data_IF_765025554891
#
_entry.id   IF_765025554891
#
_cell.length_a   1.000
_cell.length_b   1.000
_cell.length_c   1.000
_cell.angle_alpha   90.00
_cell.angle_beta   90.00
_cell.angle_gamma   90.00
#
_symmetry.space_group_name_H-M   'P 1'
#
loop_
_entity.id
_entity.type
_entity.pdbx_description
1 polymer ?
#
# COMPACT_ATOMS: atom_id res chain seq x y z
N UNK A 1 -92.48 139.52 31.01
CA UNK A 1 -92.47 140.69 30.46
C UNK A 1 -92.39 141.72 29.81
N UNK A 2 -92.31 141.23 28.21
CA UNK A 2 -92.72 141.93 27.29
C UNK A 2 -94.52 142.16 26.99
N UNK A 3 -95.19 141.33 27.67
CA UNK A 3 -96.77 141.29 26.82
C UNK A 3 -97.40 143.14 28.01
N UNK A 4 -96.53 143.14 29.39
CA UNK A 4 -97.29 144.45 30.06
C UNK A 4 -96.75 145.70 29.80
N UNK A 5 -94.99 145.54 28.75
CA UNK A 5 -95.52 146.65 27.88
C UNK A 5 -95.96 147.00 26.83
N UNK A 6 -96.52 146.13 26.45
CA UNK A 6 -97.22 146.73 25.31
C UNK A 6 -98.31 147.12 25.54
N UNK A 7 -99.73 146.52 26.92
CA UNK A 7 -100.98 147.16 27.05
C UNK A 7 -100.42 148.62 27.29
N UNK A 8 -99.17 149.25 27.96
CA UNK A 8 -98.96 150.65 28.74
C UNK A 8 -98.48 151.68 26.95
N UNK A 9 -98.36 150.85 26.04
CA UNK A 9 -98.38 151.53 25.01
C UNK A 9 -100.04 152.21 24.10
N UNK A 10 -100.57 151.30 24.13
CA UNK A 10 -102.20 151.52 24.25
C UNK A 10 -102.99 152.66 24.58
N UNK A 11 -102.87 152.65 25.73
CA UNK A 11 -103.18 153.67 26.69
C UNK A 11 -104.03 152.71 27.95
N UNK A 12 -104.22 151.70 27.44
CA UNK A 12 -105.10 150.82 28.54
C UNK A 12 -103.95 150.22 29.83
N UNK A 13 -104.07 151.41 30.52
CA UNK A 13 -103.04 151.55 32.27
C UNK A 13 -103.76 150.42 32.76
N UNK A 14 -104.85 149.61 32.87
CA UNK A 14 -105.59 148.79 34.22
C UNK A 14 -105.08 147.57 33.66
N UNK A 15 -104.59 147.12 32.53
CA UNK A 15 -104.18 145.61 31.80
C UNK A 15 -102.71 146.02 31.86
N UNK A 16 -102.01 146.93 31.26
CA UNK A 16 -100.10 146.86 31.53
C UNK A 16 -100.01 146.84 33.22
N UNK A 17 -100.84 147.42 33.87
CA UNK A 17 -100.94 147.47 35.28
C UNK A 17 -101.04 145.88 35.94
N UNK A 18 -102.07 145.27 35.28
CA UNK A 18 -102.55 143.78 35.50
C UNK A 18 -100.92 142.71 35.43
N UNK A 19 -100.43 143.14 33.68
CA UNK A 19 -99.73 142.25 33.60
C UNK A 19 -98.09 142.51 33.86
N UNK A 20 -98.00 143.63 34.56
CA UNK A 20 -96.77 143.58 35.02
C UNK A 20 -96.70 143.23 36.05
N UNK A 21 -97.57 143.20 37.08
CA UNK A 21 -98.07 142.73 38.51
C UNK A 21 -97.88 141.05 37.86
N UNK A 22 -98.45 140.41 37.06
CA UNK A 22 -98.48 139.26 36.70
C UNK A 22 -97.08 138.44 36.44
N UNK A 23 -96.22 139.17 35.33
CA UNK A 23 -94.75 139.08 35.25
C UNK A 23 -94.43 139.26 36.62
N UNK A 24 -94.48 140.24 37.31
CA UNK A 24 -93.38 140.36 38.13
C UNK A 24 -93.68 138.86 39.55
N UNK A 25 -94.90 138.97 39.63
CA UNK A 25 -95.46 137.28 40.67
C UNK A 25 -94.70 136.23 39.93
N UNK A 26 -94.80 136.42 38.49
CA UNK A 26 -94.26 134.93 37.62
C UNK A 26 -92.78 134.75 38.11
N UNK A 27 -91.98 136.14 38.04
CA UNK A 27 -90.38 135.71 37.91
C UNK A 27 -89.95 136.14 39.10
N UNK A 28 -90.86 136.37 40.47
CA UNK A 28 -90.53 136.34 41.44
C UNK A 28 -91.03 134.60 41.81
N UNK A 29 -91.63 133.84 41.24
CA UNK A 29 -91.97 132.59 41.49
C UNK A 29 -90.95 131.55 40.82
N UNK A 30 -90.51 131.92 39.81
CA UNK A 30 -89.31 130.89 38.94
C UNK A 30 -88.09 131.63 39.43
N UNK A 31 -87.69 132.81 39.83
CA UNK A 31 -86.39 133.33 39.95
C UNK A 31 -86.55 134.12 41.79
N UNK A 32 -87.50 133.03 42.46
CA UNK A 32 -86.77 133.47 43.97
C UNK A 32 -85.77 132.48 44.32
N UNK A 33 -85.17 132.94 45.28
CA UNK A 33 -84.19 132.39 45.83
C UNK A 33 -84.22 131.06 45.56
N UNK A 34 -85.45 129.98 46.09
CA UNK A 34 -85.43 129.10 46.22
C UNK A 34 -85.42 128.00 44.87
N UNK A 35 -86.22 128.63 43.85
CA UNK A 35 -85.90 127.83 42.43
C UNK A 35 -84.64 128.11 41.42
N UNK A 36 -83.78 129.02 41.88
CA UNK A 36 -82.42 129.24 41.30
C UNK A 36 -81.79 128.55 42.11
N UNK A 37 -81.45 128.30 43.16
CA UNK A 37 -80.96 126.78 44.08
C UNK A 37 -81.42 125.68 43.52
N UNK A 38 -82.41 125.35 42.93
CA UNK A 38 -82.89 123.92 42.56
C UNK A 38 -81.93 123.86 41.37
N UNK A 39 -82.68 124.70 40.66
CA UNK A 39 -81.70 124.35 39.22
C UNK A 39 -80.35 124.65 39.15
N UNK A 40 -79.42 125.48 40.15
CA UNK A 40 -77.88 124.96 40.59
C UNK A 40 -77.69 123.81 41.39
N UNK A 41 -78.46 122.97 42.20
CA UNK A 41 -78.08 121.52 42.32
C UNK A 41 -78.74 120.60 41.35
N UNK A 42 -79.92 120.84 40.46
CA UNK A 42 -80.06 120.10 39.46
C UNK A 42 -78.66 119.78 38.27
N UNK A 43 -77.99 121.10 38.00
CA UNK A 43 -76.81 121.23 37.38
C UNK A 43 -75.57 120.37 37.91
N UNK A 44 -75.44 121.12 39.49
CA UNK A 44 -74.13 120.51 39.74
C UNK A 44 -74.48 118.90 39.70
N UNK A 45 -75.60 118.04 40.43
CA UNK A 45 -75.94 116.64 40.49
C UNK A 45 -75.74 115.89 38.95
N UNK A 46 -75.80 116.60 37.85
CA UNK A 46 -75.65 115.91 36.79
C UNK A 46 -74.63 116.18 36.13
N UNK A 47 -73.51 116.80 36.65
CA UNK A 47 -72.41 117.58 36.53
C UNK A 47 -71.64 116.20 37.07
N UNK A 48 -71.65 116.25 38.58
CA UNK A 48 -71.36 115.21 39.74
C UNK A 48 -71.59 113.56 39.17
N UNK A 49 -72.88 113.26 38.39
CA UNK A 49 -73.31 111.85 37.91
C UNK A 49 -72.19 111.68 36.16
N UNK A 50 -72.24 112.47 35.34
CA UNK A 50 -71.32 112.80 34.54
C UNK A 50 -70.16 111.87 34.89
N UNK A 51 -69.28 113.00 35.64
CA UNK A 51 -68.22 112.93 36.00
C UNK A 51 -67.76 111.22 37.27
N UNK A 52 -68.89 111.00 37.84
CA UNK A 52 -68.87 109.54 37.91
C UNK A 52 -69.00 108.63 37.53
N UNK A 53 -69.92 108.58 36.81
CA UNK A 53 -69.52 107.73 35.26
C UNK A 53 -68.44 108.17 34.55
N UNK A 54 -67.99 108.72 34.19
CA UNK A 54 -66.33 108.96 33.83
C UNK A 54 -65.14 108.56 34.34
N UNK A 55 -65.37 108.70 35.34
CA UNK A 55 -64.71 108.11 36.74
C UNK A 55 -64.46 106.74 36.75
N UNK A 56 -65.82 105.88 37.21
CA UNK A 56 -66.04 104.69 36.85
C UNK A 56 -66.09 103.68 35.15
N UNK A 57 -65.97 104.49 34.05
CA UNK A 57 -65.69 103.82 33.13
C UNK A 57 -63.87 103.75 32.86
N UNK A 58 -63.48 104.78 33.40
CA UNK A 58 -61.76 104.81 33.13
C UNK A 58 -61.55 103.68 33.89
N UNK A 59 -61.87 103.97 34.98
CA UNK A 59 -61.94 102.56 36.10
C UNK A 59 -61.74 101.08 35.74
N UNK A 60 -63.25 100.68 35.03
CA UNK A 60 -63.51 99.79 34.55
C UNK A 60 -62.35 99.32 33.26
N UNK A 61 -62.28 100.20 32.64
CA UNK A 61 -61.05 100.23 30.93
C UNK A 61 -59.49 100.36 31.91
N UNK A 62 -59.47 100.74 33.09
CA UNK A 62 -58.05 100.26 33.84
C UNK A 62 -58.07 98.68 34.25
N UNK A 63 -59.48 98.30 34.93
CA UNK A 63 -59.28 96.87 35.13
C UNK A 63 -59.29 95.85 33.85
N UNK A 64 -60.17 96.25 32.73
CA UNK A 64 -60.52 95.17 31.79
C UNK A 64 -58.76 95.16 31.20
N UNK A 65 -57.68 96.71 30.80
CA UNK A 65 -56.88 96.24 30.52
C UNK A 65 -55.77 95.37 31.56
N UNK A 66 -55.62 95.84 32.80
CA UNK A 66 -54.95 94.77 33.63
C UNK A 66 -54.95 92.96 33.60
N UNK A 67 -56.80 92.65 33.18
CA UNK A 67 -57.09 91.82 33.04
C UNK A 67 -56.42 91.16 31.85
N UNK A 68 -56.20 91.63 30.88
CA UNK A 68 -55.75 91.56 29.63
C UNK A 68 -54.47 91.63 29.68
N UNK A 69 -53.47 92.04 30.26
CA UNK A 69 -52.01 92.10 30.22
C UNK A 69 -51.63 90.72 31.45
N UNK A 70 -52.64 90.74 32.57
CA UNK A 70 -52.64 89.16 33.35
C UNK A 70 -52.75 87.82 32.49
N UNK A 71 -53.63 88.23 31.71
CA UNK A 71 -54.18 86.81 30.69
C UNK A 71 -52.92 86.59 29.89
N UNK A 72 -52.37 87.57 29.21
CA UNK A 72 -51.53 87.54 28.31
C UNK A 72 -50.31 87.13 29.01
N UNK A 73 -49.87 87.46 30.15
CA UNK A 73 -48.64 87.03 30.51
C UNK A 73 -48.67 85.32 31.48
N UNK A 74 -49.80 85.41 31.58
CA UNK A 74 -50.65 83.60 32.20
C UNK A 74 -50.13 83.18 30.63
N UNK A 75 -50.44 83.15 29.94
CA UNK A 75 -50.87 82.70 28.09
C UNK A 75 -49.10 82.63 28.10
N UNK A 76 -48.45 83.21 27.98
CA UNK A 76 -46.92 83.39 27.91
C UNK A 76 -46.08 82.27 28.95
N UNK A 77 -46.52 82.40 30.14
CA UNK A 77 -45.82 81.31 30.93
C UNK A 77 -46.10 80.15 30.88
N UNK A 78 -47.43 79.85 30.28
CA UNK A 78 -47.68 78.12 29.93
C UNK A 78 -47.14 78.05 28.39
N UNK A 79 -47.29 78.96 27.82
CA UNK A 79 -46.09 78.79 26.33
C UNK A 79 -44.86 78.51 26.78
N UNK A 80 -44.10 79.66 27.49
CA UNK A 80 -42.98 79.04 27.96
C UNK A 80 -42.68 77.44 28.40
N UNK A 81 -43.67 77.34 29.50
CA UNK A 81 -43.48 75.86 30.02
C UNK A 81 -44.30 74.78 29.72
N UNK A 82 -44.77 74.90 28.66
CA UNK A 82 -45.12 73.80 27.26
C UNK A 82 -43.73 73.74 26.14
N UNK A 83 -42.88 74.85 25.80
CA UNK A 83 -42.10 74.91 24.98
C UNK A 83 -40.69 74.07 25.90
N UNK A 84 -40.74 74.56 27.30
CA UNK A 84 -39.85 73.79 28.19
C UNK A 84 -39.79 72.06 28.41
N UNK A 85 -41.02 71.73 28.24
CA UNK A 85 -41.59 70.11 28.83
C UNK A 85 -41.27 69.78 27.24
N UNK A 86 -41.33 70.52 26.17
CA UNK A 86 -40.98 69.88 24.70
C UNK A 86 -39.98 69.63 24.79
N UNK A 87 -38.92 70.39 24.93
CA UNK A 87 -37.52 70.32 24.62
C UNK A 87 -37.18 69.40 25.57
N UNK A 88 -37.38 69.46 26.59
CA UNK A 88 -37.42 68.54 28.43
C UNK A 88 -37.50 66.84 27.16
N UNK A 89 -38.76 66.49 27.05
CA UNK A 89 -39.05 65.64 26.68
C UNK A 89 -38.14 65.13 25.83
N UNK A 90 -37.89 66.16 24.63
CA UNK A 90 -36.97 65.82 23.13
C UNK A 90 -35.79 65.37 23.62
N UNK A 91 -35.15 65.84 24.42
CA UNK A 91 -34.13 65.45 25.12
C UNK A 91 -33.94 64.22 25.63
N UNK A 92 -34.29 64.07 26.83
CA UNK A 92 -34.76 62.71 27.43
C UNK A 92 -34.93 61.78 26.03
N UNK A 93 -36.11 61.74 25.08
CA UNK A 93 -36.04 60.85 24.39
C UNK A 93 -34.70 60.65 23.63
N UNK A 94 -33.83 61.56 22.92
CA UNK A 94 -32.37 61.55 22.62
C UNK A 94 -32.06 60.67 23.16
N UNK A 95 -31.74 60.59 24.62
CA UNK A 95 -30.36 60.64 25.05
C UNK A 95 -30.64 59.07 25.57
N UNK A 96 -32.09 58.63 25.84
CA UNK A 96 -32.68 57.27 25.61
C UNK A 96 -32.28 56.70 24.49
N UNK A 97 -32.64 56.85 23.05
CA UNK A 97 -32.18 56.41 21.69
C UNK A 97 -30.68 56.30 21.61
N UNK A 98 -30.22 57.49 21.88
CA UNK A 98 -28.81 56.95 22.05
C UNK A 98 -27.72 56.01 22.64
N UNK A 99 -28.81 55.78 23.80
CA UNK A 99 -28.19 54.47 24.64
C UNK A 99 -28.64 53.39 24.53
N UNK A 100 -29.29 53.02 23.51
CA UNK A 100 -29.62 51.94 22.86
C UNK A 100 -28.85 51.96 21.56
N UNK A 101 -28.83 53.09 21.11
CA UNK A 101 -27.88 53.08 19.56
C UNK A 101 -26.75 52.44 19.55
N UNK A 102 -26.07 52.87 21.00
CA UNK A 102 -24.62 52.65 21.36
C UNK A 102 -24.51 51.10 21.67
N UNK A 103 -25.94 50.37 22.26
CA UNK A 103 -25.98 48.99 22.82
C UNK A 103 -25.73 48.23 21.61
N UNK A 104 -26.66 48.52 20.78
CA UNK A 104 -26.87 48.01 19.13
C UNK A 104 -25.52 48.00 18.47
N UNK A 105 -25.16 48.87 18.38
CA UNK A 105 -23.68 49.23 17.76
C UNK A 105 -22.87 48.36 18.53
N UNK A 106 -22.44 48.29 20.08
CA UNK A 106 -21.68 47.41 20.30
C UNK A 106 -21.93 45.98 20.14
N UNK A 107 -23.16 45.49 20.29
CA UNK A 107 -23.67 43.96 20.08
C UNK A 107 -22.87 43.53 18.76
N UNK A 108 -23.55 44.82 17.30
CA UNK A 108 -23.33 44.41 16.31
C UNK A 108 -21.67 44.32 16.17
N UNK A 109 -20.77 44.85 16.65
CA UNK A 109 -19.37 44.54 16.68
C UNK A 109 -18.71 43.54 17.31
N UNK A 110 -19.62 43.45 18.27
CA UNK A 110 -19.16 42.11 18.79
C UNK A 110 -19.46 40.95 17.97
N UNK A 111 -20.73 41.00 17.32
CA UNK A 111 -21.15 39.68 16.34
C UNK A 111 -20.38 39.74 15.20
N UNK A 112 -19.77 40.87 14.89
CA UNK A 112 -18.80 41.13 13.76
C UNK A 112 -17.72 40.29 13.76
N UNK A 113 -17.03 40.24 15.12
CA UNK A 113 -15.90 39.93 15.63
C UNK A 113 -16.05 38.62 15.21
N UNK A 114 -17.06 37.85 16.44
CA UNK A 114 -17.51 36.37 16.28
C UNK A 114 -17.88 35.80 14.78
N UNK A 115 -18.19 36.56 14.04
CA UNK A 115 -18.50 36.29 12.32
C UNK A 115 -17.46 36.02 11.72
N UNK A 116 -16.28 37.02 12.10
CA UNK A 116 -15.28 36.59 10.99
C UNK A 116 -14.18 35.80 11.87
N UNK A 117 -14.14 35.29 13.02
CA UNK A 117 -13.26 34.15 13.57
C UNK A 117 -14.08 33.34 12.93
N UNK A 118 -15.38 32.84 13.02
CA UNK A 118 -15.87 31.62 12.39
C UNK A 118 -15.65 31.39 11.03
N UNK A 119 -15.81 32.46 10.30
CA UNK A 119 -15.82 32.89 8.68
C UNK A 119 -13.89 31.90 8.23
N UNK A 120 -12.59 32.70 9.47
CA UNK A 120 -11.59 32.10 9.64
C UNK A 120 -11.22 30.31 9.18
N UNK A 121 -12.45 29.79 10.68
CA UNK A 121 -12.16 28.83 10.81
C UNK A 121 -12.77 27.82 9.99
N UNK A 122 -13.54 28.46 9.41
CA UNK A 122 -14.63 27.38 8.39
C UNK A 122 -13.78 27.59 6.74
N UNK A 123 -12.93 28.73 6.60
CA UNK A 123 -12.03 28.46 5.17
C UNK A 123 -11.52 27.40 5.33
N UNK A 124 -10.44 28.02 6.53
CA UNK A 124 -9.32 26.78 6.91
C UNK A 124 -9.83 25.30 7.12
N UNK A 125 -10.76 25.05 7.44
CA UNK A 125 -11.48 23.74 7.49
C UNK A 125 -11.62 23.09 6.30
N UNK A 126 -12.10 23.87 5.45
CA UNK A 126 -12.61 23.90 3.76
C UNK A 126 -11.46 23.26 3.37
N UNK A 127 -10.29 23.70 3.27
CA UNK A 127 -8.98 24.52 2.52
C UNK A 127 -8.69 22.38 3.10
N UNK A 128 -8.56 22.40 3.85
CA UNK A 128 -7.99 21.36 4.81
C UNK A 128 -9.08 20.09 4.22
N UNK A 129 -10.20 19.96 4.08
CA UNK A 129 -11.14 18.82 3.32
C UNK A 129 -11.01 19.02 1.79
N UNK A 130 -10.91 19.60 1.16
CA UNK A 130 -10.51 20.06 -0.35
C UNK A 130 -9.11 19.32 -0.26
N UNK A 131 -8.11 19.31 0.48
CA UNK A 131 -6.75 18.50 0.21
C UNK A 131 -6.70 17.35 0.90
N UNK A 132 -7.60 17.13 1.94
CA UNK A 132 -7.62 15.81 1.87
C UNK A 132 -8.60 14.85 1.05
N UNK A 133 -9.51 15.44 0.29
CA UNK A 133 -10.32 15.13 -0.88
C UNK A 133 -9.24 14.37 -1.75
N UNK A 134 -8.63 15.20 -2.09
CA UNK A 134 -7.42 15.27 -3.56
C UNK A 134 -6.68 14.17 -3.13
N UNK A 135 -5.89 14.16 -1.69
CA UNK A 135 -5.28 12.94 -1.29
C UNK A 135 -5.94 11.37 -1.67
N UNK A 136 -7.11 11.61 -1.35
CA UNK A 136 -8.09 10.42 -0.97
C UNK A 136 -7.90 9.93 -2.43
N UNK A 137 -8.86 11.06 -3.58
CA UNK A 137 -8.76 10.92 -4.97
C UNK A 137 -7.65 10.21 -5.50
N UNK A 138 -6.51 10.59 -4.95
CA UNK A 138 -4.97 10.88 -5.90
C UNK A 138 -4.80 9.02 -5.85
N UNK A 139 -4.71 8.76 -4.24
CA UNK A 139 -4.52 7.25 -3.68
C UNK A 139 -5.64 6.28 -4.35
N UNK A 140 -6.67 6.39 -4.64
CA UNK A 140 -7.99 5.60 -5.41
C UNK A 140 -7.47 5.49 -6.44
N UNK A 141 -6.89 6.55 -7.40
CA UNK A 141 -6.62 6.63 -8.66
C UNK A 141 -5.38 5.73 -9.12
N UNK A 142 -4.55 5.67 -7.79
CA UNK A 142 -3.01 5.08 -7.74
C UNK A 142 -3.60 3.52 -7.56
N UNK A 143 -4.58 3.23 -6.69
CA UNK A 143 -4.56 1.64 -6.15
C UNK A 143 -5.39 1.50 -7.51
N UNK A 144 -6.19 1.73 -8.74
CA UNK A 144 -6.92 1.84 -9.78
C UNK A 144 -5.92 1.01 -10.62
N UNK A 145 -4.95 1.55 -11.22
CA UNK A 145 -4.07 1.38 -12.07
C UNK A 145 -2.90 0.40 -11.35
N UNK A 146 -2.74 0.23 -10.12
CA UNK A 146 -1.77 -1.16 -9.99
C UNK A 146 -2.49 -2.09 -10.01
N UNK A 147 -4.49 -2.57 -9.45
CA UNK A 147 -5.06 -3.28 -9.58
C UNK A 147 -5.40 -3.59 -11.03
N UNK A 148 -5.39 -2.60 -12.01
CA UNK A 148 -5.58 -2.81 -13.37
C UNK A 148 -4.00 -3.56 -14.39
N UNK A 149 -3.28 -2.89 -13.63
CA UNK A 149 -1.85 -3.41 -14.50
C UNK A 149 -1.09 -4.56 -14.17
N UNK A 150 -1.77 -5.04 -12.71
CA UNK A 150 -1.77 -6.34 -12.50
C UNK A 150 -1.51 -7.14 -13.29
N UNK A 151 -0.78 -8.40 -12.94
CA UNK A 151 -0.98 -9.69 -13.89
C UNK A 151 -1.60 -10.51 -13.61
N UNK A 152 -2.02 -10.52 -11.89
CA UNK A 152 -2.89 -11.50 -11.44
C UNK A 152 -3.86 -11.47 -11.42
N UNK A 153 -5.13 -12.05 -10.82
CA UNK A 153 -6.29 -11.76 -11.07
C UNK A 153 -6.76 -11.71 -9.45
N UNK A 154 -7.16 -10.43 -9.05
CA UNK A 154 -7.52 -10.01 -7.75
C UNK A 154 -9.19 -10.99 -7.72
N UNK A 155 -9.75 -11.60 -7.01
CA UNK A 155 -10.98 -11.67 -6.51
C UNK A 155 -11.08 -11.84 -4.95
N UNK A 156 -12.64 -10.91 -5.11
CA UNK A 156 -13.37 -11.35 -3.72
C UNK A 156 -14.39 -12.31 -3.44
N UNK A 157 -14.26 -12.52 -2.82
CA UNK A 157 -15.75 -13.77 -2.49
C UNK A 157 -15.81 -13.54 -1.10
N UNK A 158 -17.13 -13.85 -1.14
CA UNK A 158 -18.16 -13.40 -0.01
C UNK A 158 -18.46 -14.88 1.10
N UNK A 159 -18.22 -15.13 2.35
CA UNK A 159 -18.57 -16.49 3.16
C UNK A 159 -19.13 -17.51 2.74
N UNK A 160 -20.34 -17.16 1.46
CA UNK A 160 -20.81 -18.50 0.73
C UNK A 160 -19.77 -19.35 -0.68
N UNK A 161 -18.69 -18.69 -0.31
CA UNK A 161 -17.71 -18.76 -1.65
C UNK A 161 -17.95 -18.08 -2.98
N UNK A 162 -19.01 -17.04 -2.76
CA UNK A 162 -19.54 -16.00 -4.07
C UNK A 162 -18.56 -15.03 -4.59
N UNK A 163 -17.99 -15.33 -5.80
CA UNK A 163 -17.56 -13.91 -6.19
C UNK A 163 -18.22 -12.95 -6.32
N UNK A 164 -18.08 -12.20 -5.79
CA UNK A 164 -18.99 -10.57 -5.85
C UNK A 164 -17.47 -9.38 -6.60
N UNK A 165 -16.36 -9.80 -7.00
CA UNK A 165 -15.45 -8.59 -7.34
C UNK A 165 -14.20 -9.15 -8.33
N UNK A 166 -13.91 -8.98 -9.17
CA UNK A 166 -12.73 -9.52 -10.24
C UNK A 166 -12.40 -9.04 -10.85
N UNK A 167 -10.97 -8.32 -11.00
CA UNK A 167 -9.97 -7.92 -11.63
C UNK A 167 -10.35 -7.92 -12.93
N UNK A 168 -9.92 -6.98 -13.81
CA UNK A 168 -9.81 -6.92 -15.30
C UNK A 168 -8.97 -7.85 -16.28
N UNK A 169 -8.14 -8.19 -15.07
CA UNK A 169 -6.70 -8.77 -15.77
C UNK A 169 -7.80 -10.67 -15.93
N UNK A 170 -9.02 -10.91 -15.59
CA UNK A 170 -9.51 -12.27 -15.59
C UNK A 170 -9.53 -12.50 -17.36
N UNK A 171 -9.90 -11.54 -17.75
CA UNK A 171 -10.58 -11.39 -19.08
C UNK A 171 -9.39 -11.91 -20.09
N UNK A 172 -7.98 -11.34 -19.81
CA UNK A 172 -7.12 -11.66 -20.69
C UNK A 172 -6.40 -12.97 -20.32
N UNK A 173 -6.56 -13.65 -18.85
CA UNK A 173 -6.07 -14.99 -18.78
C UNK A 173 -6.98 -16.32 -18.52
N UNK A 174 -8.17 -16.09 -18.13
CA UNK A 174 -9.36 -17.16 -18.62
C UNK A 174 -10.30 -16.65 -19.99
N UNK A 175 -9.81 -15.80 -20.38
CA UNK A 175 -11.35 -15.71 -21.34
C UNK A 175 -12.41 -15.07 -21.73
N UNK A 176 -13.26 -15.50 -20.35
CA UNK A 176 -14.28 -14.86 -19.89
C UNK A 176 -14.65 -13.58 -19.43
N UNK A 177 -15.53 -12.74 -19.74
CA UNK A 177 -16.25 -11.27 -19.08
C UNK A 177 -16.23 -11.74 -17.75
N UNK A 178 -15.92 -10.81 -16.58
CA UNK A 178 -16.08 -10.49 -15.04
C UNK A 178 -17.18 -10.94 -15.20
N UNK A 179 -18.72 -10.51 -15.63
CA UNK A 179 -19.85 -11.13 -15.47
C UNK A 179 -20.20 -11.91 -15.45
N UNK A 180 -19.41 -12.76 -16.10
CA UNK A 180 -19.68 -14.62 -16.48
C UNK A 180 -19.15 -15.41 -15.12
N UNK A 181 -18.26 -14.94 -14.41
CA UNK A 181 -17.23 -15.41 -13.28
C UNK A 181 -17.74 -15.05 -12.09
N UNK A 182 -18.89 -14.20 -12.69
CA UNK A 182 -19.51 -14.16 -10.86
C UNK A 182 -20.24 -14.86 -10.34
N UNK A 183 -20.20 -15.12 -8.98
CA UNK A 183 -21.24 -16.43 -8.03
C UNK A 183 -19.80 -17.51 -8.10
N UNK A 184 -20.55 -18.83 -8.05
CA UNK A 184 -19.88 -19.58 -8.08
C UNK A 184 -18.69 -20.43 -9.11
N UNK A 185 -17.44 -20.61 -8.88
CA UNK A 185 -16.65 -20.91 -9.69
C UNK A 185 -16.57 -22.47 -10.31
N UNK A 186 -17.32 -23.50 -9.54
CA UNK A 186 -17.14 -24.80 -9.63
C UNK A 186 -17.07 -25.19 -10.40
N UNK A 187 -18.04 -24.44 -11.86
CA UNK A 187 -18.45 -24.77 -13.43
C UNK A 187 -16.79 -24.92 -14.53
N UNK A 188 -15.64 -23.49 -14.02
CA UNK A 188 -14.96 -23.88 -14.51
C UNK A 188 -13.70 -24.10 -13.70
N UNK A 189 -13.86 -25.03 -12.84
CA UNK A 189 -12.59 -25.75 -12.74
C UNK A 189 -12.67 -26.94 -12.63
N UNK A 190 -11.34 -27.78 -13.27
CA UNK A 190 -11.50 -29.33 -13.85
C UNK A 190 -12.02 -29.82 -12.26
N UNK A 191 -12.94 -30.70 -13.58
CA UNK A 191 -13.67 -32.36 -12.42
C UNK A 191 -12.87 -32.38 -11.16
N UNK A 192 -11.49 -33.25 -11.41
CA UNK A 192 -10.72 -34.03 -10.64
C UNK A 192 -10.41 -32.99 -9.60
N UNK A 193 -10.03 -31.50 -10.15
CA UNK A 193 -9.58 -30.41 -8.88
C UNK A 193 -10.55 -29.93 -7.89
N UNK A 194 -12.08 -29.95 -8.29
CA UNK A 194 -13.21 -29.57 -7.30
C UNK A 194 -13.17 -29.73 -6.06
N UNK A 195 -12.41 -31.23 -5.36
CA UNK A 195 -12.55 -31.45 -4.05
C UNK A 195 -10.61 -30.83 -3.36
N UNK A 196 -10.07 -30.84 -4.24
CA UNK A 196 -9.58 -30.02 -3.58
C UNK A 196 -9.50 -28.63 -3.44
N UNK A 197 -10.07 -28.03 -4.68
CA UNK A 197 -10.65 -27.05 -4.02
C UNK A 197 -11.33 -26.49 -2.81
N UNK A 198 -12.35 -27.27 -2.75
CA UNK A 198 -13.59 -27.12 -1.67
C UNK A 198 -12.66 -27.37 -0.17
N UNK A 199 -11.20 -28.59 -0.28
CA UNK A 199 -10.64 -28.28 1.15
C UNK A 199 -9.44 -27.05 1.64
N UNK A 200 -9.05 -27.03 0.10
CA UNK A 200 -8.51 -25.25 0.51
C UNK A 200 -9.57 -23.90 1.12
N UNK A 201 -10.50 -24.17 0.24
CA UNK A 201 -12.23 -23.17 0.82
C UNK A 201 -11.77 -23.58 2.44
N UNK A 202 -12.04 -24.33 2.95
CA UNK A 202 -12.68 -25.27 4.23
C UNK A 202 -11.19 -24.68 5.12
N UNK A 203 -9.82 -24.97 4.39
CA UNK A 203 -8.57 -24.26 5.36
C UNK A 203 -8.87 -22.52 5.73
N UNK A 204 -8.61 -22.17 4.12
CA UNK A 204 -9.05 -20.45 4.79
C UNK A 204 -9.98 -19.92 5.18
N UNK A 205 -11.18 -20.51 5.32
CA UNK A 205 -12.58 -20.56 6.43
C UNK A 205 -12.17 -20.47 7.71
N UNK A 206 -11.07 -21.84 7.99
CA UNK A 206 -11.03 -22.28 9.72
C UNK A 206 -9.87 -21.53 10.16
N UNK A 207 -9.17 -20.81 9.38
CA UNK A 207 -7.30 -20.00 9.67
C UNK A 207 -7.72 -18.76 9.05
N UNK A 208 -7.59 -17.38 9.52
CA UNK A 208 -8.10 -16.30 9.43
C UNK A 208 -6.47 -15.33 9.18
N UNK A 209 -5.01 -15.82 10.34
CA UNK A 209 -4.07 -15.17 10.64
C UNK A 209 -3.47 -15.68 9.46
N UNK A 210 -3.69 -16.82 8.65
CA UNK A 210 -2.99 -17.26 7.81
C UNK A 210 -3.32 -17.52 6.02
N UNK A 211 -2.33 -17.00 5.12
CA UNK A 211 -2.89 -17.26 3.71
C UNK A 211 -3.00 -18.79 3.27
N UNK A 212 -3.62 -19.22 2.78
CA UNK A 212 -3.54 -20.60 1.87
C UNK A 212 -3.74 -20.41 0.87
N UNK A 213 -2.42 -21.76 0.46
CA UNK A 213 -2.15 -21.67 -1.65
C UNK A 213 -2.77 -22.88 -2.20
N UNK A 214 -3.15 -23.01 -3.27
CA UNK A 214 -3.56 -24.02 -4.45
C UNK A 214 -3.21 -23.95 -5.52
N UNK A 215 -3.22 -24.85 -6.68
CA UNK A 215 -2.72 -25.33 -8.17
C UNK A 215 -4.04 -26.14 -8.31
N UNK A 216 -4.54 -25.31 -9.09
CA UNK A 216 -5.70 -26.42 -9.91
C UNK A 216 -5.70 -25.77 -11.68
N UNK A 217 -6.23 -26.69 -12.14
CA UNK A 217 -6.72 -26.36 -13.61
C UNK A 217 -7.95 -25.91 -13.68
N UNK A 218 -8.23 -24.75 -14.46
CA UNK A 218 -9.35 -23.91 -14.88
C UNK A 218 -9.31 -23.87 -16.58
N UNK A 219 -11.13 -24.05 -16.60
CA UNK A 219 -11.31 -23.84 -17.97
C UNK A 219 -11.08 -22.75 -18.56
N UNK A 220 -9.91 -22.29 -19.69
CA UNK A 220 -10.31 -21.19 -20.17
C UNK A 220 -11.38 -21.43 -21.82
N UNK A 221 -12.07 -19.87 -21.88
CA UNK A 221 -13.11 -20.17 -22.81
C UNK A 221 -12.99 -20.50 -24.29
N UNK A 222 -11.57 -20.46 -24.84
CA UNK A 222 -11.14 -21.24 -26.19
C UNK A 222 -9.76 -21.98 -25.70
N UNK A 223 -9.09 -21.93 -24.42
CA UNK A 223 -7.32 -22.27 -25.31
C UNK A 223 -7.42 -23.90 -24.20
N UNK A 224 -9.07 -24.55 -23.55
CA UNK A 224 -8.49 -25.68 -22.80
C UNK A 224 -8.45 -25.20 -21.45
N UNK A 225 -8.16 -26.20 -20.91
CA UNK A 225 -7.58 -25.93 -19.22
C UNK A 225 -6.37 -25.43 -19.43
N UNK A 226 -6.16 -24.50 -18.48
CA UNK A 226 -4.60 -23.67 -18.19
C UNK A 226 -4.83 -23.64 -16.55
N UNK A 227 -3.04 -23.52 -16.40
CA UNK A 227 -2.88 -23.78 -14.54
C UNK A 227 -2.85 -22.67 -13.63
N UNK A 228 -3.76 -22.38 -12.35
CA UNK A 228 -3.83 -21.59 -11.72
C UNK A 228 -2.89 -22.02 -10.27
N UNK A 229 -2.62 -20.74 -9.68
CA UNK A 229 -2.36 -20.60 -8.23
C UNK A 229 -2.96 -19.86 -8.02
N UNK A 230 -4.00 -20.01 -6.79
CA UNK A 230 -4.84 -19.30 -5.87
C UNK A 230 -4.14 -19.26 -4.85
N UNK A 231 -3.58 -18.02 -4.34
CA UNK A 231 -3.90 -17.76 -2.79
C UNK A 231 -4.62 -17.02 -2.12
N UNK A 232 -5.56 -17.26 -1.18
CA UNK A 232 -6.73 -17.00 -0.61
C UNK A 232 -6.45 -16.51 0.67
N UNK A 233 -6.71 -15.46 1.69
CA UNK A 233 -6.80 -14.88 3.13
C UNK A 233 -8.19 -14.05 3.36
N UNK A 234 -8.44 -14.75 4.83
CA UNK A 234 -9.98 -14.73 5.28
C UNK A 234 -9.61 -12.82 5.75
N UNK A 235 -10.31 -12.09 5.80
CA UNK A 235 -10.81 -10.94 5.96
C UNK A 235 -12.10 -10.67 6.28
N UNK A 236 -12.93 -11.68 6.52
CA UNK A 236 -14.79 -11.66 6.65
C UNK A 236 -14.35 -10.18 7.96
N UNK A 237 -13.89 -10.14 8.99
CA UNK A 237 -13.81 -10.02 10.44
C UNK A 237 -13.07 -8.74 9.99
N UNK A 238 -12.40 -8.32 8.97
CA UNK A 238 -11.61 -6.73 8.75
C UNK A 238 -12.92 -5.76 8.55
N UNK A 239 -12.90 -4.54 9.23
CA UNK A 239 -13.88 -3.64 9.11
C UNK A 239 -14.59 -2.93 7.46
N UNK A 240 -12.88 -2.99 6.93
CA UNK A 240 -13.00 -2.49 5.35
C UNK A 240 -12.80 -3.34 4.68
N UNK A 241 -13.07 -4.24 4.39
CA UNK A 241 -12.70 -5.62 3.40
C UNK A 241 -14.12 -6.93 3.88
N UNK A 242 -14.02 -7.34 4.59
CA UNK A 242 -15.47 -7.92 5.13
C UNK A 242 -15.59 -9.22 4.20
N UNK A 243 -14.39 -9.75 3.26
CA UNK A 243 -14.33 -10.60 2.01
C UNK A 243 -13.17 -11.19 2.68
N UNK A 244 -13.30 -12.74 1.84
CA UNK A 244 -12.12 -13.47 1.83
C UNK A 244 -11.04 -12.21 0.14
N UNK A 245 -10.18 -12.47 0.18
CA UNK A 245 -9.59 -11.99 -1.00
C UNK A 245 -8.00 -13.26 -1.43
N UNK A 246 -8.74 -13.49 -2.81
CA UNK A 246 -7.75 -14.39 -3.04
C UNK A 246 -7.45 -13.61 -4.41
N UNK A 247 -6.02 -13.69 -4.72
CA UNK A 247 -4.80 -13.56 -5.98
C UNK A 247 -4.81 -14.60 -6.64
N UNK A 248 -4.89 -14.99 -7.84
CA UNK A 248 -4.78 -15.91 -9.09
C UNK A 248 -3.91 -15.48 -9.94
N UNK A 249 -2.92 -16.47 -9.83
CA UNK A 249 -1.49 -16.32 -11.07
C UNK A 249 -1.87 -17.77 -12.36
N UNK A 250 -1.22 -17.17 -12.97
CA UNK A 250 -1.11 -18.32 -14.30
C UNK A 250 -0.18 -18.65 -14.11
N UNK A 251 0.48 -19.88 -13.68
CA UNK A 251 1.84 -20.66 -14.11
C UNK A 251 1.37 -21.80 -14.86
N UNK A 252 0.97 -21.65 -16.18
CA UNK A 252 0.92 -22.99 -16.89
C UNK A 252 2.45 -22.92 -17.45
N UNK A 253 3.13 -21.77 -17.56
CA UNK A 253 4.42 -21.44 -18.70
C UNK A 253 5.36 -22.41 -17.22
N UNK A 254 4.85 -22.08 -16.09
CA UNK A 254 6.11 -22.86 -15.07
C UNK A 254 5.42 -24.38 -15.02
N UNK A 255 4.64 -24.67 -15.48
CA UNK A 255 4.13 -26.43 -15.52
C UNK A 255 4.71 -26.86 -16.18
N UNK A 256 4.82 -25.92 -17.37
CA UNK A 256 5.44 -26.43 -18.43
C UNK A 256 6.74 -26.89 -18.75
N UNK A 257 7.59 -25.88 -17.90
CA UNK A 257 8.57 -26.12 -17.55
C UNK A 257 9.25 -26.93 -16.76
N UNK A 258 8.22 -27.14 -15.66
CA UNK A 258 8.78 -28.49 -15.09
C UNK A 258 8.23 -29.75 -15.35
N UNK A 259 7.36 -29.91 -16.28
CA UNK A 259 7.42 -31.31 -16.93
C UNK A 259 8.73 -31.17 -17.85
N UNK A 260 8.21 -30.42 -18.84
CA UNK A 260 9.82 -30.46 -19.49
C UNK A 260 11.40 -31.42 -18.89
N UNK A 261 11.56 -30.64 -17.92
CA UNK A 261 12.65 -30.72 -16.68
C UNK A 261 12.84 -32.05 -16.34
N UNK A 262 11.52 -32.50 -15.77
CA UNK A 262 11.07 -34.18 -15.45
C UNK A 262 11.09 -34.89 -16.78
N UNK A 263 10.90 -34.72 -18.25
CA UNK A 263 10.98 -35.69 -18.96
C UNK A 263 12.54 -35.88 -19.47
N UNK A 264 13.17 -34.50 -19.05
CA UNK A 264 14.91 -34.38 -19.95
C UNK A 264 15.58 -34.96 -18.36
N UNK A 265 15.05 -34.90 -17.09
CA UNK A 265 15.58 -35.89 -16.20
C UNK A 265 15.72 -37.17 -16.56
N UNK A 266 14.32 -37.60 -16.54
CA UNK A 266 13.80 -38.92 -16.63
C UNK A 266 15.08 -39.79 -18.21
N UNK A 267 14.93 -39.23 -19.24
CA UNK A 267 15.45 -39.37 -20.85
C UNK A 267 17.30 -39.42 -19.99
N UNK A 268 17.87 -38.38 -19.13
CA UNK A 268 19.13 -38.63 -18.68
C UNK A 268 19.50 -39.74 -18.15
N UNK A 269 18.40 -40.03 -17.11
CA UNK A 269 18.65 -40.94 -15.78
C UNK A 269 18.65 -42.50 -16.52
N UNK A 270 17.70 -42.80 -18.00
CA UNK A 270 17.74 -44.01 -18.83
C UNK A 270 19.27 -43.58 -19.50
N UNK A 271 19.84 -42.78 -20.01
CA UNK A 271 20.71 -42.25 -20.83
C UNK A 271 22.15 -42.94 -20.00
N UNK A 272 22.23 -42.27 -18.81
CA UNK A 272 23.07 -43.28 -17.69
C UNK A 272 23.03 -44.27 -17.26
N UNK A 273 22.30 -44.96 -17.55
CA UNK A 273 21.56 -46.06 -17.21
C UNK A 273 22.67 -46.95 -18.07
N UNK A 274 22.09 -46.78 -18.90
CA UNK A 274 22.50 -47.44 -20.22
C UNK A 274 24.00 -47.55 -20.30
N UNK A 275 24.69 -46.37 -20.07
CA UNK A 275 25.34 -46.37 -20.34
C UNK A 275 26.38 -47.43 -19.30
N UNK A 276 26.17 -47.08 -17.98
CA UNK A 276 26.89 -48.12 -16.55
C UNK A 276 26.98 -49.39 -17.00
N UNK A 277 25.69 -49.80 -18.01
CA UNK A 277 25.61 -51.05 -18.17
C UNK A 277 26.50 -51.36 -19.42
N UNK A 278 26.93 -50.54 -19.97
CA UNK A 278 27.72 -51.04 -21.42
C UNK A 278 28.92 -50.91 -20.59
N UNK A 279 29.25 -50.10 -19.94
CA UNK A 279 30.64 -49.74 -19.34
C UNK A 279 30.69 -51.56 -18.29
N UNK A 280 30.01 -51.69 -17.60
CA UNK A 280 30.03 -53.11 -16.79
C UNK A 280 30.36 -54.12 -17.51
N UNK A 281 29.45 -54.25 -18.77
CA UNK A 281 29.56 -55.67 -19.63
C UNK A 281 31.13 -55.45 -20.14
N UNK A 282 31.66 -54.20 -20.55
CA UNK A 282 32.81 -53.92 -21.20
C UNK A 282 34.10 -54.57 -20.30
N UNK A 283 33.90 -54.36 -19.01
CA UNK A 283 34.60 -54.47 -17.99
C UNK A 283 34.99 -55.66 -17.63
N UNK A 284 33.73 -56.84 -17.38
CA UNK A 284 33.58 -58.26 -16.88
C UNK A 284 33.82 -58.99 -18.42
N UNK A 285 34.12 -58.28 -19.66
CA UNK A 285 34.51 -58.97 -20.61
C UNK A 285 36.00 -58.73 -20.41
N UNK A 286 36.60 -57.46 -20.16
CA UNK A 286 37.91 -57.68 -19.77
C UNK A 286 38.70 -58.55 -19.15
N UNK A 287 37.78 -58.46 -17.79
CA UNK A 287 38.43 -59.10 -16.72
C UNK A 287 38.53 -61.00 -16.99
N UNK A 288 37.18 -61.24 -17.44
CA UNK A 288 37.21 -63.11 -18.12
C UNK A 288 38.22 -63.01 -19.17
N UNK A 289 38.61 -62.17 -20.14
CA UNK A 289 39.93 -61.69 -20.87
C UNK A 289 41.21 -62.39 -20.05
N UNK A 290 41.41 -61.13 -19.42
CA UNK A 290 42.64 -61.14 -18.22
C UNK A 290 42.88 -62.66 -17.89
N UNK A 291 42.06 -63.09 -17.06
CA UNK A 291 41.73 -63.99 -15.83
C UNK A 291 42.57 -65.52 -16.84
N UNK A 292 41.61 -65.86 -18.00
CA UNK A 292 41.64 -67.08 -18.91
C UNK A 292 43.08 -66.75 -19.70
N UNK A 293 43.61 -65.59 -19.97
CA UNK A 293 45.41 -65.78 -20.51
C UNK A 293 46.13 -65.92 -18.99
N UNK A 294 46.08 -65.51 -17.98
CA UNK A 294 46.30 -65.63 -16.40
C UNK A 294 46.55 -67.32 -16.26
N UNK A 295 45.40 -67.82 -16.63
CA UNK A 295 44.97 -69.28 -16.05
C UNK A 295 46.04 -70.41 -17.11
N UNK A 296 46.01 -70.02 -18.50
CA UNK A 296 46.75 -70.50 -19.59
C UNK A 296 48.09 -70.28 -19.71
N UNK A 297 48.47 -69.28 -19.21
CA UNK A 297 50.61 -69.19 -18.57
C UNK A 297 50.57 -70.26 -17.65
N UNK A 298 49.86 -70.41 -16.57
CA UNK A 298 50.01 -70.69 -15.27
C UNK A 298 50.01 -72.54 -15.42
N UNK A 299 48.98 -72.77 -16.55
CA UNK A 299 48.90 -74.11 -16.79
C UNK A 299 49.92 -74.95 -17.70
N UNK A 300 50.64 -74.17 -18.54
CA UNK A 300 51.64 -74.13 -19.29
C UNK A 300 53.06 -74.46 -18.59
N UNK A 301 53.30 -73.18 -17.60
CA UNK A 301 54.42 -73.40 -16.99
C UNK A 301 54.49 -74.48 -15.80
N UNK A 302 53.29 -74.72 -15.48
CA UNK A 302 53.02 -76.40 -14.96
C UNK A 302 53.53 -77.23 -15.48
N UNK A 303 52.40 -77.53 -16.85
CA UNK A 303 53.31 -78.35 -17.41
C UNK A 303 54.58 -78.67 -17.78
N UNK A 304 55.75 -77.51 -17.88
CA UNK A 304 56.44 -76.95 -18.39
C UNK A 304 57.83 -77.61 -17.00
N UNK A 305 57.29 -77.46 -15.98
CA UNK A 305 57.94 -77.77 -14.88
C UNK A 305 58.11 -79.28 -14.54
N UNK A 306 56.93 -79.91 -14.60
CA UNK A 306 56.68 -81.43 -14.98
C UNK A 306 57.57 -82.35 -15.72
N UNK A 307 57.54 -81.28 -16.80
CA UNK A 307 58.55 -82.03 -17.66
C UNK A 307 60.16 -81.92 -17.40
N UNK A 308 60.37 -80.66 -16.81
CA UNK A 308 61.70 -80.57 -16.85
C UNK A 308 62.14 -81.64 -15.45
N UNK A 309 61.25 -81.77 -14.49
CA UNK A 309 61.35 -82.42 -13.28
C UNK A 309 61.65 -84.04 -14.00
N UNK A 310 60.79 -84.68 -14.88
CA UNK A 310 60.92 -85.85 -15.48
C UNK A 310 62.43 -86.05 -16.02
N UNK A 311 63.00 -84.91 -16.88
CA UNK A 311 63.99 -84.59 -17.36
C UNK A 311 65.71 -84.92 -16.59
N UNK A 312 65.00 -84.21 -14.95
CA UNK A 312 66.22 -84.22 -14.36
C UNK A 312 65.98 -85.57 -13.66
N UNK A 313 65.20 -86.28 -13.46
CA UNK A 313 64.69 -87.78 -12.78
C UNK A 313 65.87 -88.91 -13.50
N UNK A 314 65.86 -88.49 -14.76
CA UNK A 314 66.41 -89.46 -15.86
C UNK A 314 68.14 -88.62 -15.94
N UNK A 315 68.53 -87.43 -15.79
CA UNK A 315 69.59 -87.26 -15.46
C UNK A 315 70.50 -87.60 -14.40
N UNK A 316 69.46 -87.89 -13.46
CA UNK A 316 70.45 -88.63 -12.30
C UNK A 316 70.63 -89.56 -12.31
N UNK A 317 69.44 -90.55 -13.14
CA UNK A 317 70.31 -92.04 -13.06
C UNK A 317 71.11 -92.36 -14.50
N UNK A 318 71.34 -91.03 -14.79
CA UNK A 318 72.68 -91.32 -16.30
C UNK A 318 74.04 -91.25 -16.10
N UNK A 319 74.91 -91.81 -17.01
CA UNK A 319 76.19 -91.15 -17.09
C UNK A 319 76.58 -89.69 -17.11
N UNK A 320 78.07 -89.57 -16.74
CA UNK A 320 78.36 -88.22 -16.51
C UNK A 320 78.36 -87.23 -18.48
N UNK A 321 78.49 -87.74 -19.22
CA UNK A 321 78.48 -87.70 -20.58
C UNK A 321 77.13 -87.16 -21.11
N UNK A 322 75.71 -88.55 -20.89
CA UNK A 322 74.51 -87.83 -20.88
C UNK A 322 73.86 -87.07 -20.07
N UNK A 323 74.53 -87.04 -18.88
CA UNK A 323 74.07 -85.87 -17.59
C UNK A 323 74.32 -84.19 -18.50
N UNK A 324 75.15 -84.18 -19.06
CA UNK A 324 75.74 -83.04 -19.66
C UNK A 324 75.08 -82.87 -21.16
N UNK A 325 74.50 -83.58 -21.73
CA UNK A 325 73.63 -83.59 -22.56
C UNK A 325 71.86 -83.23 -22.40
N UNK A 326 71.87 -83.85 -21.22
CA UNK A 326 70.39 -83.40 -20.87
C UNK A 326 69.95 -82.51 -20.08
N UNK A 327 71.53 -81.87 -19.84
CA UNK A 327 71.55 -80.32 -18.92
C UNK A 327 71.38 -79.39 -20.16
N UNK A 328 72.09 -79.43 -21.70
CA UNK A 328 71.86 -78.78 -22.15
C UNK A 328 70.55 -78.91 -22.89
N UNK A 329 69.96 -79.64 -23.08
CA UNK A 329 68.64 -79.83 -23.34
C UNK A 329 67.65 -79.57 -22.88
N UNK A 330 67.33 -79.23 -21.01
CA UNK A 330 66.91 -78.89 -20.34
C UNK A 330 67.19 -77.53 -20.72
N UNK A 331 68.54 -76.63 -20.91
CA UNK A 331 68.23 -75.29 -20.98
C UNK A 331 68.18 -74.83 -22.08
N UNK A 332 67.97 -75.78 -23.46
CA UNK A 332 67.64 -75.34 -24.93
C UNK A 332 66.09 -75.19 -24.47
N UNK A 333 65.14 -76.50 -23.66
CA UNK A 333 63.74 -76.42 -24.00
C UNK A 333 63.55 -75.17 -22.74
N UNK A 334 63.87 -74.82 -22.11
CA UNK A 334 63.68 -73.94 -21.18
C UNK A 334 63.66 -72.90 -21.93
N UNK A 335 64.77 -72.12 -22.93
CA UNK A 335 64.78 -71.23 -23.69
C UNK A 335 63.39 -70.97 -24.55
N UNK A 336 63.25 -72.40 -25.07
CA UNK A 336 61.97 -71.95 -25.97
C UNK A 336 60.88 -71.91 -25.64
N UNK A 337 60.62 -72.60 -25.07
CA UNK A 337 59.28 -72.64 -24.00
C UNK A 337 58.87 -71.11 -23.53
N UNK A 338 60.16 -70.80 -22.37
CA UNK A 338 60.02 -69.19 -21.75
C UNK A 338 59.69 -68.35 -23.30
N UNK A 339 60.25 -68.57 -24.58
CA UNK A 339 60.35 -67.45 -25.44
C UNK A 339 58.62 -67.24 -26.04
N UNK A 340 58.19 -69.18 -26.59
CA UNK A 340 57.22 -69.11 -27.09
C UNK A 340 55.68 -68.89 -25.71
N UNK A 341 56.09 -69.34 -25.01
CA UNK A 341 54.94 -68.67 -23.73
C UNK A 341 54.95 -67.30 -23.30
N UNK A 342 56.27 -66.33 -23.92
CA UNK A 342 55.76 -65.15 -23.71
C UNK A 342 55.54 -64.32 -24.84
N UNK A 343 55.62 -64.75 -26.09
CA UNK A 343 54.93 -64.61 -27.25
C UNK A 343 53.49 -64.86 -27.28
N UNK A 344 52.76 -65.67 -26.98
CA UNK A 344 51.63 -65.60 -26.82
C UNK A 344 50.91 -64.97 -25.49
N UNK A 345 51.99 -64.88 -24.06
CA UNK A 345 51.54 -63.80 -23.03
C UNK A 345 51.70 -62.80 -24.15
N UNK A 346 52.26 -62.22 -24.57
CA UNK A 346 52.47 -60.70 -24.53
C UNK A 346 51.49 -60.02 -25.66
N UNK A 347 50.96 -61.24 -26.94
CA UNK A 347 49.93 -60.60 -27.77
C UNK A 347 48.72 -60.75 -26.62
N UNK A 348 48.17 -61.49 -25.92
CA UNK A 348 47.32 -61.42 -24.90
C UNK A 348 47.02 -60.68 -24.53
N UNK A 349 48.15 -60.24 -23.85
CA UNK A 349 48.37 -58.85 -22.44
C UNK A 349 48.32 -57.75 -22.91
N UNK A 350 48.79 -57.11 -24.57
CA UNK A 350 48.48 -55.78 -25.01
C UNK A 350 46.80 -55.98 -26.35
N UNK A 351 46.42 -57.22 -25.88
CA UNK A 351 44.51 -56.90 -26.50
C UNK A 351 44.09 -56.37 -25.33
N UNK A 352 44.50 -56.77 -24.24
CA UNK A 352 43.71 -55.87 -22.98
C UNK A 352 44.18 -54.60 -22.36
N UNK A 353 45.27 -54.58 -22.48
CA UNK A 353 46.10 -53.80 -21.59
C UNK A 353 46.81 -52.61 -22.93
N UNK A 354 46.06 -52.40 -23.91
CA UNK A 354 46.90 -51.49 -25.10
C UNK A 354 48.09 -50.62 -24.82
N UNK A 355 47.28 -49.22 -23.88
CA UNK A 355 47.92 -48.53 -23.41
C UNK A 355 49.09 -48.60 -22.19
N UNK A 356 49.18 -50.24 -21.68
CA UNK A 356 50.30 -49.98 -20.46
C UNK A 356 51.50 -49.75 -20.78
N UNK A 357 52.13 -50.40 -21.96
CA UNK A 357 53.73 -50.03 -22.55
C UNK A 357 53.67 -49.22 -22.66
N UNK A 358 52.91 -48.16 -23.28
CA UNK A 358 53.17 -46.65 -23.68
C UNK A 358 53.31 -45.82 -22.56
N UNK A 359 52.26 -45.85 -21.63
CA UNK A 359 52.68 -45.15 -20.21
C UNK A 359 53.66 -45.89 -19.58
N UNK A 360 53.64 -46.89 -19.74
CA UNK A 360 55.04 -47.41 -18.77
C UNK A 360 56.32 -46.96 -19.28
N UNK A 361 56.52 -46.96 -20.24
CA UNK A 361 57.67 -46.60 -21.61
C UNK A 361 57.87 -44.81 -21.73
N UNK A 362 56.66 -44.31 -21.93
CA UNK A 362 56.61 -42.87 -21.29
C UNK A 362 57.08 -42.09 -19.85
N UNK A 363 56.41 -43.02 -18.87
CA UNK A 363 56.94 -42.85 -17.49
C UNK A 363 58.40 -43.14 -17.19
N UNK A 364 59.04 -44.78 -17.40
CA UNK A 364 59.80 -45.00 -16.91
C UNK A 364 60.85 -45.56 -18.56
N UNK A 365 61.68 -44.76 -19.06
CA UNK A 365 61.93 -45.32 -20.37
C UNK A 365 63.17 -46.36 -19.48
N UNK A 366 64.05 -45.57 -19.04
CA UNK A 366 64.89 -46.69 -18.52
C UNK A 366 64.98 -48.21 -17.95
N UNK A 367 63.46 -48.12 -17.86
CA UNK A 367 63.37 -50.00 -17.89
C UNK A 367 64.17 -50.96 -18.64
N UNK A 368 64.47 -51.82 -18.39
CA UNK A 368 64.99 -53.28 -19.58
C UNK A 368 64.46 -53.66 -19.84
N UNK A 369 64.59 -54.23 -20.65
CA UNK A 369 63.08 -55.09 -21.51
C UNK A 369 62.74 -56.22 -20.69
N UNK A 370 63.32 -56.96 -20.16
CA UNK A 370 63.23 -58.01 -18.69
C UNK A 370 62.21 -57.44 -17.66
N UNK A 371 62.38 -56.03 -17.27
CA UNK A 371 61.61 -55.51 -16.01
C UNK A 371 60.64 -55.20 -16.66
N UNK A 372 60.23 -54.37 -17.99
CA UNK A 372 59.14 -54.26 -18.46
C UNK A 372 58.03 -55.72 -18.61
N UNK A 373 58.85 -57.04 -18.76
CA UNK A 373 58.46 -58.06 -18.61
C UNK A 373 57.55 -58.46 -17.76
N UNK A 374 58.61 -58.42 -16.75
CA UNK A 374 58.36 -58.23 -14.82
C UNK A 374 56.80 -57.78 -14.78
N UNK A 375 56.96 -56.14 -15.06
CA UNK A 375 55.87 -55.33 -14.69
C UNK A 375 54.32 -56.03 -15.42
N UNK A 376 54.26 -55.97 -16.52
CA UNK A 376 53.17 -56.80 -17.16
C UNK A 376 52.97 -58.03 -16.25
N UNK A 377 53.89 -58.94 -16.03
CA UNK A 377 52.70 -60.06 -15.01
C UNK A 377 52.59 -59.16 -13.91
N UNK A 378 53.11 -58.25 -12.95
CA UNK A 378 52.54 -57.64 -11.62
C UNK A 378 51.64 -56.95 -12.27
N UNK A 379 50.70 -56.40 -13.18
CA UNK A 379 49.85 -55.64 -13.56
C UNK A 379 48.88 -56.84 -13.53
N UNK A 380 49.11 -58.15 -13.98
CA UNK A 380 47.63 -59.24 -13.96
C UNK A 380 47.78 -59.72 -12.55
N UNK A 381 48.31 -59.34 -11.22
CA UNK A 381 48.26 -59.55 -10.48
C UNK A 381 48.98 -61.15 -10.10
N UNK A 382 49.54 -61.42 -10.96
CA UNK A 382 50.53 -63.06 -10.76
C UNK A 382 51.49 -62.62 -9.64
N UNK A 383 51.80 -63.89 -8.62
CA UNK A 383 52.38 -64.31 -7.72
C UNK A 383 53.96 -64.34 -7.93
N UNK A 384 55.06 -64.14 -6.69
CA UNK A 384 56.45 -64.47 -7.36
C UNK A 384 56.86 -66.28 -7.83
N UNK A 385 55.91 -66.65 -7.35
CA UNK A 385 56.19 -68.49 -7.07
C UNK A 385 55.70 -68.97 -9.33
N UNK A 386 54.66 -67.80 -9.37
CA UNK A 386 53.87 -68.03 -10.80
C UNK A 386 54.71 -67.70 -11.67
N UNK A 387 55.61 -65.99 -11.24
CA UNK A 387 56.28 -65.63 -12.43
C UNK A 387 57.80 -66.45 -12.25
N UNK A 388 58.49 -66.58 -11.38
CA UNK A 388 59.69 -67.64 -11.39
C UNK A 388 59.40 -68.68 -11.83
N UNK A 389 58.45 -69.49 -12.07
CA UNK A 389 58.13 -70.77 -12.52
C UNK A 389 57.94 -70.62 -14.35
N UNK A 390 57.21 -69.41 -14.67
CA UNK A 390 56.90 -68.98 -16.26
C UNK A 390 58.58 -68.88 -16.68
N UNK A 391 59.16 -67.51 -15.97
CA UNK A 391 60.46 -67.56 -16.70
C UNK A 391 61.49 -68.78 -16.03
N UNK A 392 61.15 -69.60 -15.85
CA UNK A 392 62.17 -70.40 -14.96
C UNK A 392 63.39 -70.02 -14.34
N UNK A 393 63.03 -68.40 -13.53
CA UNK A 393 64.20 -67.64 -12.72
C UNK A 393 64.04 -68.75 -11.11
N UNK A 394 65.13 -68.29 -10.33
CA UNK A 394 64.70 -68.62 -8.96
C UNK A 394 64.28 -67.54 -7.95
N UNK A 395 63.05 -67.78 -7.41
CA UNK A 395 62.15 -67.05 -6.14
C UNK A 395 63.34 -65.71 -5.73
N UNK A 396 64.39 -65.70 -5.66
CA UNK A 396 65.17 -65.04 -5.05
C UNK A 396 65.72 -64.09 -5.75
N UNK A 397 66.05 -64.66 -7.05
CA UNK A 397 66.59 -63.45 -8.67
C UNK A 397 65.14 -62.76 -8.34
N UNK A 398 63.69 -63.25 -8.56
CA UNK A 398 62.44 -62.54 -8.97
C UNK A 398 62.75 -61.34 -7.82
N UNK A 399 62.61 -61.96 -6.16
CA UNK A 399 62.47 -60.68 -4.92
C UNK A 399 63.64 -59.38 -5.29
N UNK A 400 64.61 -60.00 -5.78
CA UNK A 400 65.71 -59.08 -6.33
C UNK A 400 65.29 -57.85 -7.41
N UNK A 401 64.66 -58.35 -8.59
CA UNK A 401 64.50 -57.68 -9.42
C UNK A 401 63.25 -57.37 -9.78
N UNK A 402 62.08 -57.33 -8.08
CA UNK A 402 61.00 -56.44 -7.94
C UNK A 402 61.17 -55.28 -6.94
N UNK A 403 62.79 -55.55 -6.34
CA UNK A 403 63.00 -54.69 -5.24
C UNK A 403 63.68 -53.57 -6.15
N UNK A 404 64.61 -53.98 -7.15
CA UNK A 404 65.16 -53.21 -8.57
C UNK A 404 64.37 -52.58 -8.54
N UNK A 405 62.92 -52.96 -9.54
CA UNK A 405 61.59 -52.30 -10.00
C UNK A 405 61.43 -51.64 -8.83
N UNK A 406 61.46 -51.48 -7.79
CA UNK A 406 60.43 -50.40 -6.72
C UNK A 406 61.20 -48.77 -6.94
N UNK A 407 62.94 -49.22 -6.84
CA UNK A 407 63.77 -48.27 -6.90
C UNK A 407 63.55 -47.63 -7.81
N UNK A 408 63.89 -47.98 -9.30
CA UNK A 408 63.33 -48.01 -10.64
C UNK A 408 62.08 -46.76 -10.93
N UNK A 409 61.12 -47.76 -10.08
CA UNK A 409 59.90 -47.09 -10.25
C UNK A 409 59.37 -45.83 -9.05
N UNK A 410 60.15 -45.41 -8.21
CA UNK A 410 60.15 -44.36 -7.28
C UNK A 410 59.15 -44.96 -6.12
N UNK A 411 59.24 -46.07 -5.89
CA UNK A 411 57.65 -46.44 -5.23
C UNK A 411 58.30 -45.98 -3.79
N UNK A 412 57.21 -45.35 -2.70
CA UNK A 412 57.41 -45.14 -1.27
C UNK A 412 57.44 -46.83 -0.87
N UNK A 413 57.78 -47.12 0.57
CA UNK A 413 58.07 -48.25 1.10
C UNK A 413 56.55 -48.33 1.81
N UNK A 414 55.15 -47.74 1.65
CA UNK A 414 54.06 -48.32 2.35
C UNK A 414 53.30 -48.25 0.73
N UNK A 415 53.81 -48.51 -0.34
CA UNK A 415 52.66 -48.29 -1.64
C UNK A 415 52.80 -49.84 -2.51
N UNK A 416 51.91 -50.37 -2.39
CA UNK A 416 51.69 -51.90 -3.24
C UNK A 416 52.62 -51.60 -4.47
N UNK A 417 53.82 -52.31 -5.05
CA UNK A 417 54.17 -52.51 -6.03
C UNK A 417 52.87 -52.70 -7.36
N UNK A 418 52.10 -53.93 -6.94
CA UNK A 418 51.24 -54.12 -7.81
C UNK A 418 50.13 -53.18 -7.78
N UNK A 419 49.87 -52.90 -6.92
CA UNK A 419 48.29 -52.18 -6.86
C UNK A 419 49.07 -50.60 -8.10
N UNK A 420 50.46 -50.04 -7.61
CA UNK A 420 50.93 -49.02 -8.62
C UNK A 420 50.90 -49.32 -10.19
N UNK A 421 51.36 -50.44 -10.77
CA UNK A 421 51.14 -50.86 -11.67
C UNK A 421 49.88 -51.22 -12.05
N UNK A 422 49.31 -51.55 -11.60
CA UNK A 422 47.66 -51.67 -11.84
C UNK A 422 46.99 -50.13 -12.05
N UNK A 423 47.39 -49.12 -12.03
CA UNK A 423 46.96 -47.70 -12.19
C UNK A 423 47.67 -47.50 -13.04
N UNK A 424 49.06 -47.50 -13.66
CA UNK A 424 49.33 -47.18 -14.86
C UNK A 424 48.80 -47.88 -16.25
#
# INVERSE_FOLDING_TARGET
KQLSEIYAATGDYKNAYLHHKLFAEINDRVYNEKNVKKIAELEYSSKYEKEKQAIELEQQKKDAVQAATMFSLIMGLILVSLFALYVFRSSRIKHKTNLILAKQKHDIEKLNEEYLVVNEELTTTNEALVETKKMVEASEQRLNLLIKNSNDILVLVNEKGEQFFISDAAKNLTGYAVEELLGTVEDVIYPDDLEIVRQHWNRVLANKDVADCIQYRHKHKERGYVWFEAVAQNFLDHPAIKSIVTNVRDITERKKAELALQEIEAEKAKLMAMEIERISRELESNQKSETAATLKLIQNSERDAQTIERLMEIEESTNPASKQKINSLISDYKRISYNSNWEEFELLFEKVHSSFYEKLNMQYPNLTANERKICAFLKLNMSNKDIAQITFQSDDALKKARLRLRQKLEIERETNLVAFLQNI
#
